data_IF_566361447653
#
_entry.id   IF_566361447653
#
_cell.length_a   1.000
_cell.length_b   1.000
_cell.length_c   1.000
_cell.angle_alpha   90.00
_cell.angle_beta   90.00
_cell.angle_gamma   90.00
#
_symmetry.space_group_name_H-M   'P 1'
#
loop_
_entity.id
_entity.type
_entity.pdbx_description
1 polymer ?
#
# COMPACT_ATOMS: atom_id res chain seq x y z
N UNK A 1 3.43 11.52 20.38
CA UNK A 1 3.00 10.44 19.33
C UNK A 1 4.06 9.82 18.68
N UNK A 2 5.10 10.19 19.27
CA UNK A 2 6.42 9.34 18.86
C UNK A 2 6.84 8.99 17.38
N UNK A 3 6.25 9.80 16.49
CA UNK A 3 6.56 9.49 15.28
C UNK A 3 7.69 11.28 14.76
N UNK A 4 8.70 10.45 14.44
CA UNK A 4 9.84 11.66 13.87
C UNK A 4 9.69 11.08 12.57
N UNK A 5 9.38 11.93 11.34
CA UNK A 5 9.71 11.93 10.28
C UNK A 5 10.71 12.97 9.68
N UNK A 6 11.44 12.00 8.35
CA UNK A 6 12.76 12.74 8.10
C UNK A 6 12.12 13.79 6.73
N UNK A 7 12.28 15.15 7.04
CA UNK A 7 11.99 15.81 6.01
C UNK A 7 12.61 16.43 4.79
N UNK A 8 13.80 15.55 5.10
CA UNK A 8 14.67 15.53 3.87
C UNK A 8 14.41 14.19 2.40
N UNK A 9 13.91 13.26 3.56
CA UNK A 9 13.44 12.06 2.49
C UNK A 9 11.70 12.25 2.27
N UNK A 10 11.15 12.93 2.97
CA UNK A 10 9.37 13.50 2.31
C UNK A 10 9.67 14.37 1.47
N UNK A 11 10.53 15.09 1.31
CA UNK A 11 10.84 16.24 0.17
C UNK A 11 11.58 14.99 -1.20
N UNK A 12 12.16 14.10 -0.77
CA UNK A 12 12.30 13.21 -2.35
C UNK A 12 11.45 11.92 -2.72
N UNK A 13 10.04 12.10 -2.71
CA UNK A 13 8.60 11.29 -2.23
C UNK A 13 9.66 9.86 -2.11
N UNK A 14 10.35 9.69 -1.01
CA UNK A 14 11.34 8.33 -0.70
C UNK A 14 10.34 7.66 -0.04
N UNK A 15 10.19 6.53 -0.40
CA UNK A 15 9.39 5.23 -0.24
C UNK A 15 9.09 5.16 1.16
N UNK A 16 10.12 5.43 2.71
CA UNK A 16 10.42 5.57 3.78
C UNK A 16 10.81 6.57 4.31
N UNK A 17 9.82 7.63 4.99
CA UNK A 17 10.43 8.96 5.38
C UNK A 17 10.46 8.71 7.07
N UNK A 18 10.35 8.17 7.54
CA UNK A 18 10.84 7.82 8.74
C UNK A 18 12.22 8.01 9.45
N UNK A 19 12.80 8.20 10.29
CA UNK A 19 14.12 8.27 11.42
C UNK A 19 14.06 6.42 11.59
N UNK A 20 15.40 6.29 11.14
CA UNK A 20 15.66 4.71 11.93
C UNK A 20 15.35 4.63 13.35
N UNK A 21 15.37 5.61 14.14
CA UNK A 21 14.85 5.93 15.84
C UNK A 21 13.59 6.01 15.95
N UNK A 22 13.08 6.11 15.07
CA UNK A 22 11.16 6.65 15.01
C UNK A 22 10.90 4.85 15.50
N UNK A 23 9.84 4.58 16.50
CA UNK A 23 9.35 3.71 17.11
C UNK A 23 8.04 3.05 15.83
N UNK A 24 7.91 4.04 15.24
CA UNK A 24 6.34 3.61 13.67
C UNK A 24 7.51 3.87 12.66
N UNK A 25 7.33 3.71 11.62
CA UNK A 25 7.16 3.26 10.28
C UNK A 25 7.10 4.19 9.56
N UNK A 26 7.07 5.31 9.00
CA UNK A 26 6.27 5.87 7.77
C UNK A 26 6.49 5.44 6.52
N UNK A 27 6.12 4.81 5.28
CA UNK A 27 5.94 4.34 4.66
C UNK A 27 5.17 5.21 3.49
N UNK A 28 5.70 5.70 2.29
CA UNK A 28 5.07 6.39 1.16
C UNK A 28 4.93 5.46 0.34
N UNK A 29 3.74 5.37 0.19
CA UNK A 29 3.03 4.24 -1.26
C UNK A 29 2.32 4.91 -2.27
N UNK A 30 2.46 4.76 -3.41
CA UNK A 30 1.75 5.40 -4.34
C UNK A 30 0.45 4.36 -4.37
N UNK A 31 -0.17 4.52 -4.01
CA UNK A 31 -2.06 4.44 -4.04
C UNK A 31 -2.07 4.21 -5.68
N UNK A 32 -2.36 2.94 -5.78
CA UNK A 32 -2.88 2.49 -7.79
C UNK A 32 -4.07 1.96 -7.65
N UNK A 33 -5.26 3.27 -7.47
CA UNK A 33 -6.40 2.83 -7.62
C UNK A 33 -6.78 1.81 -8.60
N UNK A 34 -6.81 1.49 -10.00
CA UNK A 34 -7.00 1.57 -10.90
C UNK A 34 -6.32 -0.49 -10.32
N UNK A 35 -5.33 -0.34 -10.21
CA UNK A 35 -4.90 -1.97 -9.98
C UNK A 35 -5.41 -2.71 -8.96
N UNK A 36 -5.72 -1.87 -8.22
CA UNK A 36 -7.12 -2.62 -7.05
C UNK A 36 -7.90 -2.86 -7.50
N UNK A 37 -9.27 -2.26 -8.22
CA UNK A 37 -9.59 -2.57 -8.83
C UNK A 37 -9.86 -3.68 -9.70
N UNK A 38 -8.85 -3.70 -10.34
CA UNK A 38 -8.72 -4.82 -11.70
C UNK A 38 -8.08 -6.17 -10.92
N UNK A 39 -7.43 -5.95 -9.86
CA UNK A 39 -7.09 -7.59 -9.01
C UNK A 39 -8.59 -8.19 -8.20
N UNK A 40 -9.41 -6.72 -7.65
CA UNK A 40 -10.15 -7.08 -6.83
C UNK A 40 -11.63 -7.66 -8.05
N UNK A 41 -11.73 -7.04 -9.30
CA UNK A 41 -12.41 -7.49 -10.28
C UNK A 41 -11.85 -9.25 -10.47
N UNK A 42 -10.84 -9.30 -10.73
CA UNK A 42 -10.29 -10.85 -11.23
C UNK A 42 -10.72 -11.52 -10.24
N UNK A 43 -10.62 -11.48 -9.13
CA UNK A 43 -10.69 -12.34 -8.25
C UNK A 43 -11.87 -12.57 -8.07
N UNK A 44 -12.89 -11.89 -7.83
CA UNK A 44 -14.38 -11.46 -7.99
C UNK A 44 -15.15 -12.69 -9.16
N UNK A 45 -14.46 -12.54 -10.03
CA UNK A 45 -15.02 -13.55 -11.24
C UNK A 45 -14.32 -14.65 -11.23
N UNK A 46 -12.89 -14.98 -10.33
CA UNK A 46 -12.53 -16.14 -10.28
C UNK A 46 -13.33 -17.22 -8.91
N UNK A 47 -13.83 -16.67 -8.10
CA UNK A 47 -14.30 -17.58 -7.28
C UNK A 47 -15.85 -17.61 -7.68
N UNK A 48 -16.30 -16.68 -8.03
CA UNK A 48 -18.00 -17.07 -9.12
C UNK A 48 -17.22 -17.95 -9.85
N UNK A 49 -16.46 -18.42 -11.15
CA UNK A 49 -16.48 -19.45 -12.17
C UNK A 49 -15.96 -20.56 -11.28
N UNK A 50 -15.32 -20.70 -9.86
CA UNK A 50 -15.33 -21.83 -8.81
C UNK A 50 -16.58 -22.19 -8.60
N UNK A 51 -17.09 -21.35 -7.77
CA UNK A 51 -18.42 -21.61 -7.21
C UNK A 51 -19.58 -22.28 -7.99
N UNK A 52 -19.38 -22.06 -9.58
CA UNK A 52 -21.07 -22.46 -10.15
C UNK A 52 -20.11 -24.21 -11.29
N UNK A 53 -19.30 -24.24 -10.90
CA UNK A 53 -18.57 -24.91 -11.31
C UNK A 53 -18.75 -26.28 -10.60
N UNK A 54 -19.33 -26.68 -9.39
CA UNK A 54 -19.52 -27.70 -8.66
C UNK A 54 -21.15 -27.52 -8.35
#
# INVERSE_FOLDING_TARGET
MGIEPDTQKNKNNESIISKDTSRVKILVVKANEEKIIAEDTYKICSDMATRYKS
#
